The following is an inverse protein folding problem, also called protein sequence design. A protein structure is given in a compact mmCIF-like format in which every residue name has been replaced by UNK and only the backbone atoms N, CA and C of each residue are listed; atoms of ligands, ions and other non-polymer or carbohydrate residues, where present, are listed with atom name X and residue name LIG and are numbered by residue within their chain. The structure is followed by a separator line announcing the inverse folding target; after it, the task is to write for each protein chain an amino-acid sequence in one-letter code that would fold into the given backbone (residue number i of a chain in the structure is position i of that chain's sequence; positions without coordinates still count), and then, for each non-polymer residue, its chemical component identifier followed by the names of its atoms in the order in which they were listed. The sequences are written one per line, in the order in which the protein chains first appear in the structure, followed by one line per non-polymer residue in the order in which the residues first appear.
data_IF_317265380045
#
_entry.id   IF_317265380045
#
_cell.length_a   1.000
_cell.length_b   1.000
_cell.length_c   1.000
_cell.angle_alpha   90.00
_cell.angle_beta   90.00
_cell.angle_gamma   90.00
#
_symmetry.space_group_name_H-M   'P 1'
#
loop_
_entity.id
_entity.type
_entity.pdbx_description
1 polymer ?
#
# COMPACT_ATOMS: atom_id res chain seq x y z
N UNK A 1 16.67 40.50 -23.80
CA UNK A 1 17.13 38.61 -23.69
C UNK A 1 17.49 38.50 -21.83
N UNK A 2 17.00 39.43 -20.86
CA UNK A 2 17.04 39.02 -19.84
C UNK A 2 15.52 39.03 -19.11
N UNK A 3 14.68 39.71 -19.76
CA UNK A 3 13.42 39.33 -19.51
C UNK A 3 12.87 38.11 -20.17
N UNK A 4 13.16 37.48 -20.94
CA UNK A 4 12.46 36.41 -21.68
C UNK A 4 13.01 35.16 -20.69
N UNK A 5 14.71 35.45 -20.16
CA UNK A 5 15.22 34.54 -19.44
C UNK A 5 14.43 34.28 -18.13
N UNK A 6 14.04 35.20 -17.48
CA UNK A 6 13.38 34.96 -15.95
C UNK A 6 11.97 34.52 -16.30
N UNK A 7 11.26 35.16 -17.44
CA UNK A 7 10.22 34.54 -17.64
C UNK A 7 9.94 33.24 -17.93
N UNK A 8 11.15 32.51 -18.43
CA UNK A 8 11.14 31.04 -18.44
C UNK A 8 11.52 30.27 -17.35
N UNK A 9 12.67 30.82 -16.28
CA UNK A 9 13.00 30.70 -14.75
C UNK A 9 11.39 30.47 -13.95
N UNK A 10 10.40 31.35 -14.07
CA UNK A 10 9.49 31.50 -13.60
C UNK A 10 7.81 30.53 -14.08
N UNK A 11 8.14 30.34 -15.19
CA UNK A 11 6.95 29.28 -15.70
C UNK A 11 7.92 28.06 -14.86
N UNK A 12 9.34 27.15 -15.06
CA UNK A 12 9.77 26.65 -14.57
C UNK A 12 9.14 26.10 -12.97
N UNK A 13 9.71 27.29 -12.30
CA UNK A 13 9.29 27.47 -10.82
C UNK A 13 7.80 27.09 -10.92
N UNK A 14 6.99 27.70 -11.42
CA UNK A 14 5.66 27.43 -11.18
C UNK A 14 5.51 25.80 -11.40
N UNK A 15 5.78 25.54 -12.72
CA UNK A 15 5.42 24.52 -13.00
C UNK A 15 6.03 23.09 -12.00
N UNK A 16 6.92 23.54 -11.66
CA UNK A 16 7.81 22.46 -10.61
C UNK A 16 6.93 22.99 -9.12
N UNK A 17 6.43 23.89 -8.71
CA UNK A 17 5.72 23.79 -7.49
C UNK A 17 4.00 23.37 -7.87
N UNK A 18 3.74 23.32 -8.84
CA UNK A 18 2.59 22.46 -9.06
C UNK A 18 2.98 21.17 -9.00
N UNK A 19 3.72 21.08 -9.67
CA UNK A 19 3.71 19.35 -9.95
C UNK A 19 4.45 18.75 -8.02
N UNK A 20 4.83 19.55 -7.18
CA UNK A 20 5.28 19.30 -5.60
C UNK A 20 4.06 19.54 -5.32
N UNK A 21 2.96 20.06 -5.54
CA UNK A 21 1.69 20.38 -4.83
C UNK A 21 0.73 18.95 -5.33
N UNK A 22 0.77 18.60 -6.51
CA UNK A 22 -0.11 17.66 -6.78
C UNK A 22 0.63 16.35 -6.15
N UNK A 23 1.88 16.09 -6.02
CA UNK A 23 2.56 15.17 -5.47
C UNK A 23 2.37 15.00 -3.93
N UNK A 24 2.27 16.46 -3.60
CA UNK A 24 1.85 15.91 -1.96
C UNK A 24 0.62 16.00 -1.81
N UNK A 25 -0.83 16.36 -2.46
CA UNK A 25 -1.96 15.89 -2.23
C UNK A 25 -1.96 14.08 -2.73
N UNK A 26 -1.38 13.76 -3.70
CA UNK A 26 -1.69 12.71 -4.05
C UNK A 26 -1.00 11.72 -2.57
N UNK A 27 0.03 11.75 -1.92
CA UNK A 27 0.45 11.75 -0.56
C UNK A 27 0.11 11.61 0.56
N UNK A 28 -1.03 13.04 0.58
CA UNK A 28 -1.57 13.22 1.66
C UNK A 28 -2.43 11.81 2.93
N UNK A 29 -1.97 12.01 3.87
CA UNK A 29 -2.39 10.94 4.95
C UNK A 29 -0.82 9.97 4.87
N UNK A 30 -0.15 9.75 4.42
CA UNK A 30 0.84 9.17 4.18
C UNK A 30 2.14 9.37 5.24
N UNK A 31 2.98 8.99 5.79
CA UNK A 31 3.78 9.33 6.49
C UNK A 31 5.10 9.97 5.54
N UNK A 32 5.83 11.04 6.90
CA UNK A 32 7.31 11.60 6.27
C UNK A 32 8.14 10.35 5.29
N UNK A 33 8.11 9.50 5.59
CA UNK A 33 9.16 7.97 5.47
C UNK A 33 8.53 7.89 3.64
N UNK A 34 7.68 7.40 3.45
CA UNK A 34 6.58 7.18 2.74
C UNK A 34 6.69 8.12 1.72
N UNK A 35 6.35 9.44 1.91
CA UNK A 35 6.58 10.23 1.08
C UNK A 35 8.27 10.73 0.52
N UNK A 36 8.86 11.03 1.63
CA UNK A 36 10.58 10.93 0.56
C UNK A 36 11.14 9.68 -0.26
N UNK A 37 10.39 8.53 0.08
CA UNK A 37 10.43 7.58 -1.16
C UNK A 37 10.35 7.82 -2.08
N UNK A 38 9.03 7.85 -2.02
CA UNK A 38 7.72 8.56 -3.30
C UNK A 38 8.31 9.41 -4.21
N UNK A 39 8.96 10.83 -3.37
CA UNK A 39 9.62 11.54 -4.30
C UNK A 39 10.77 11.62 -4.88
N UNK A 40 11.84 10.55 -3.97
CA UNK A 40 12.85 9.84 -4.27
C UNK A 40 12.54 9.04 -5.54
N UNK A 41 12.00 8.38 -5.98
CA UNK A 41 11.48 7.14 -6.94
C UNK A 41 11.16 8.11 -8.49
N UNK A 42 10.40 9.34 -7.88
CA UNK A 42 10.17 9.76 -9.33
C UNK A 42 11.50 10.77 -9.72
N UNK A 43 12.17 11.08 -8.59
CA UNK A 43 13.89 12.21 -9.75
C UNK A 43 14.54 10.56 -10.06
N UNK A 44 14.02 9.29 -9.82
CA UNK A 44 14.77 8.42 -10.51
C UNK A 44 16.03 8.40 -9.44
N UNK A 45 15.90 9.15 -8.07
CA UNK A 45 17.03 8.34 -7.32
C UNK A 45 17.02 7.16 -6.49
N UNK A 46 16.09 6.66 -6.08
CA UNK A 46 15.81 4.88 -5.57
C UNK A 46 15.37 4.29 -6.94
N UNK A 47 15.56 3.34 -6.99
CA UNK A 47 14.65 2.79 -8.20
C UNK A 47 14.02 0.85 -7.91
N UNK A 48 13.48 0.37 -8.40
CA UNK A 48 12.58 -0.36 -8.12
C UNK A 48 11.59 -0.37 -7.06
N UNK A 49 10.83 1.11 -6.68
CA UNK A 49 10.14 1.23 -6.23
C UNK A 49 8.78 1.17 -6.75
N UNK A 50 7.82 0.76 -6.58
CA UNK A 50 6.22 0.59 -6.93
C UNK A 50 5.63 1.42 -6.37
N UNK A 51 5.44 1.53 -5.47
CA UNK A 51 4.79 2.22 -4.28
C UNK A 51 3.93 1.70 -3.18
N UNK A 52 3.32 2.75 -2.17
CA UNK A 52 3.08 2.21 -0.95
C UNK A 52 1.06 1.08 -1.29
N UNK A 53 1.16 0.24 -0.41
CA UNK A 53 0.22 -0.52 -0.51
C UNK A 53 -1.45 -0.08 -0.97
N UNK A 54 -1.85 0.66 -0.63
CA UNK A 54 -3.14 1.52 -0.74
C UNK A 54 -2.39 2.52 -2.06
N UNK A 55 -1.50 2.51 -2.31
CA UNK A 55 -1.58 3.59 -3.58
C UNK A 55 -1.33 2.03 -4.97
N UNK A 56 -1.87 1.39 -4.47
CA UNK A 56 -1.28 -0.07 -5.38
C UNK A 56 -2.82 -0.69 -5.92
N UNK A 57 -3.55 -0.56 -5.02
CA UNK A 57 -4.98 -1.17 -5.17
C UNK A 57 -6.18 -0.39 -5.17
N UNK A 58 -7.17 -0.70 -5.72
CA UNK A 58 -8.56 -0.56 -5.50
C UNK A 58 -9.18 -0.80 -5.10
N UNK A 59 -10.76 -0.64 -4.34
CA UNK A 59 -11.96 -1.65 -3.77
C UNK A 59 -13.00 -0.87 -3.56
N UNK A 60 -14.27 -1.80 -3.87
CA UNK A 60 -15.79 -1.14 -3.60
C UNK A 60 -15.60 0.08 -2.77
N UNK A 61 -16.76 1.02 -2.79
CA UNK A 61 -16.78 1.79 -1.65
C UNK A 61 -17.13 1.21 -0.42
N UNK A 62 -17.93 -0.04 -0.73
CA UNK A 62 -18.56 -0.70 0.93
C UNK A 62 -17.96 -1.48 1.31
N UNK A 63 -17.17 -1.77 0.75
CA UNK A 63 -15.84 -2.79 1.86
C UNK A 63 -14.20 -1.91 1.84
N UNK A 64 -14.47 0.01 1.74
CA UNK A 64 -12.89 0.32 2.05
C UNK A 64 -13.14 0.36 3.87
N UNK A 65 -13.71 0.57 4.48
CA UNK A 65 -13.81 0.30 6.02
C UNK A 65 -12.88 -1.25 6.48
N UNK A 66 -13.60 -1.86 5.91
CA UNK A 66 -13.47 -3.43 6.23
C UNK A 66 -11.60 -3.52 5.65
N UNK A 67 -11.28 -3.49 4.57
CA UNK A 67 -9.95 -3.29 4.04
C UNK A 67 -8.95 -2.37 4.96
N UNK A 68 -9.04 -1.23 5.33
CA UNK A 68 -8.38 -0.67 6.32
C UNK A 68 -8.35 -1.08 7.46
N UNK A 69 -9.08 -1.29 7.74
CA UNK A 69 -9.01 -2.22 9.13
C UNK A 69 -7.88 -3.56 9.06
N UNK A 70 -8.22 -4.49 7.53
CA UNK A 70 -7.80 -5.60 7.51
C UNK A 70 -6.04 -5.12 7.63
N UNK A 71 -5.77 -3.95 6.42
CA UNK A 71 -4.23 -3.89 6.12
C UNK A 71 -3.64 -2.76 7.29
N UNK A 72 -4.55 -2.02 8.17
CA UNK A 72 -4.01 -0.88 9.17
C UNK A 72 -2.99 -0.59 8.59
N UNK A 73 -1.78 -0.90 9.18
CA UNK A 73 -0.68 0.31 9.00
C UNK A 73 0.00 -0.35 8.09
N UNK A 74 0.04 -1.50 7.62
CA UNK A 74 -0.04 -1.85 6.20
C UNK A 74 -0.53 -1.41 4.89
N UNK A 75 -1.38 -0.49 5.33
CA UNK A 75 -1.49 0.15 4.26
C UNK A 75 -0.77 1.21 3.44
N UNK A 76 0.51 1.60 4.39
CA UNK A 76 1.74 2.76 4.22
C UNK A 76 3.37 1.75 4.10
N UNK A 77 3.27 0.59 4.18
CA UNK A 77 4.04 -0.74 3.80
C UNK A 77 4.37 -0.22 1.96
N UNK A 78 5.45 0.23 1.44
CA UNK A 78 6.23 0.32 0.49
C UNK A 78 6.64 -0.87 -0.40
N UNK A 79 5.72 -1.59 -1.39
CA UNK A 79 6.54 -2.54 -2.52
C UNK A 79 7.71 -2.03 -3.38
N UNK A 80 8.53 -3.08 -3.27
CA UNK A 80 9.64 -2.82 -3.85
C UNK A 80 10.01 -3.94 -5.07
N UNK A 81 11.04 -4.08 -6.19
CA UNK A 81 11.28 -5.09 -6.78
C UNK A 81 12.08 -6.11 -6.33
N UNK A 82 13.10 -5.43 -5.56
CA UNK A 82 13.78 -7.04 -4.77
C UNK A 82 14.14 -6.24 -3.43
N UNK A 83 14.81 -7.23 -2.60
CA UNK A 83 15.15 -6.88 -1.57
C UNK A 83 16.57 -5.69 -1.60
N UNK A 84 17.13 -5.73 -2.64
CA UNK A 84 18.14 -4.44 -2.40
C UNK A 84 18.04 -2.86 -2.83
N UNK A 85 16.44 -3.40 -3.74
CA UNK A 85 15.72 -1.98 -3.47
C UNK A 85 15.64 -1.57 -2.34
N UNK A 86 14.78 -2.25 -1.83
CA UNK A 86 14.49 -1.84 -0.13
C UNK A 86 14.95 -1.57 0.71
N UNK A 87 16.77 -2.20 0.98
CA UNK A 87 17.99 -1.55 1.45
C UNK A 87 18.39 -0.43 1.16
N UNK A 88 18.43 -0.32 -0.61
CA UNK A 88 18.55 1.53 -0.58
C UNK A 88 17.86 2.17 -0.38
N UNK A 89 16.83 1.90 -0.33
CA UNK A 89 15.65 2.75 0.19
C UNK A 89 16.01 3.11 1.61
N UNK A 90 15.66 2.28 2.61
CA UNK A 90 16.39 2.37 4.11
C UNK A 90 17.31 3.04 4.27
N UNK A 91 18.40 2.65 3.94
CA UNK A 91 20.03 3.64 3.41
C UNK A 91 19.52 4.89 3.18
N UNK A 92 18.57 5.01 2.42
CA UNK A 92 18.26 6.81 1.62
C UNK A 92 17.53 7.57 2.88
N UNK A 93 16.99 6.46 3.61
CA UNK A 93 15.94 7.22 4.74
C UNK A 93 16.96 7.64 6.23
N UNK A 94 18.10 6.41 6.12
CA UNK A 94 18.69 7.24 7.45
C UNK A 94 19.61 8.49 7.50
N UNK A 95 20.28 8.43 5.87
CA UNK A 95 20.87 9.49 5.66
C UNK A 95 20.20 10.87 5.64
N UNK A 96 19.01 10.62 5.51
CA UNK A 96 17.95 11.98 5.75
C UNK A 96 17.19 12.10 6.93
N UNK A 97 17.43 11.25 8.03
CA UNK A 97 16.45 11.51 8.88
C UNK A 97 14.90 11.56 8.59
N UNK A 98 14.87 10.45 7.75
CA UNK A 98 13.48 10.46 6.84
C UNK A 98 12.27 9.47 7.76
N UNK A 99 12.79 9.25 8.96
CA UNK A 99 12.19 8.39 9.42
C UNK A 99 12.79 6.84 9.12
N UNK A 100 11.11 5.94 9.22
CA UNK A 100 10.92 4.45 9.06
C UNK A 100 9.87 4.24 8.50
N UNK A 101 10.03 3.56 7.40
CA UNK A 101 8.95 2.46 6.32
C UNK A 101 9.48 0.94 6.62
N UNK A 102 8.34 0.18 6.60
CA UNK A 102 8.39 -1.28 6.32
C UNK A 102 8.30 -1.55 4.48
N UNK A 103 9.11 -1.82 4.18
CA UNK A 103 9.79 -2.42 2.66
C UNK A 103 9.31 -4.03 2.35
N UNK A 104 8.22 -3.97 1.24
CA UNK A 104 8.13 -5.51 0.91
C UNK A 104 8.43 -5.53 -0.45
N UNK A 105 9.90 -6.41 -0.65
CA UNK A 105 10.02 -7.17 -1.66
C UNK A 105 9.28 -8.31 -2.59
N UNK A 106 9.06 -7.75 -3.55
CA UNK A 106 8.30 -8.68 -4.73
C UNK A 106 8.88 -10.13 -4.63
N UNK A 107 10.15 -9.96 -5.01
CA UNK A 107 11.57 -11.30 -4.97
C UNK A 107 10.89 -12.32 -3.78
N UNK A 108 10.73 -11.72 -2.72
CA UNK A 108 11.13 -12.94 -1.46
C UNK A 108 9.09 -12.83 -0.59
N UNK A 109 8.19 -12.01 -0.74
CA UNK A 109 7.05 -12.09 -0.51
C UNK A 109 6.62 -12.94 -1.79
N UNK A 110 6.09 -14.24 -0.84
CA UNK A 110 4.98 -14.63 -1.18
C UNK A 110 3.88 -14.88 -0.13
N UNK A 111 2.78 -15.05 -0.62
CA UNK A 111 1.07 -15.04 -0.26
C UNK A 111 0.13 -16.65 -0.31
N UNK A 112 -0.32 -17.32 0.49
CA UNK A 112 -1.28 -18.06 0.42
C UNK A 112 -2.57 -17.15 0.55
N UNK A 113 -3.56 -18.33 -0.33
CA UNK A 113 -5.28 -18.39 0.47
C UNK A 113 -5.23 -18.50 1.74
N UNK A 114 -6.71 -18.55 2.32
CA UNK A 114 -6.92 -19.75 3.47
C UNK A 114 -7.48 -20.88 2.78
N UNK A 115 -7.18 -21.90 3.64
CA UNK A 115 -7.33 -23.32 2.61
C UNK A 115 -8.75 -23.23 3.27
N UNK A 116 -9.31 -23.31 4.54
CA UNK A 116 -10.82 -23.22 4.70
C UNK A 116 -11.77 -23.21 4.31
N UNK A 117 -12.45 -23.78 3.84
CA UNK A 117 -13.77 -23.27 2.93
C UNK A 117 -14.86 -22.43 3.77
N UNK A 118 -14.76 -21.00 3.79
CA UNK A 118 -15.70 -20.67 4.72
C UNK A 118 -16.76 -20.17 3.98
N UNK A 119 -17.23 -20.19 2.60
CA UNK A 119 -17.87 -19.73 1.58
C UNK A 119 -18.99 -19.72 2.09
N UNK A 120 -19.83 -20.64 2.82
CA UNK A 120 -20.77 -20.85 3.17
C UNK A 120 -21.50 -20.50 4.28
N UNK A 121 -20.61 -20.25 5.10
CA UNK A 121 -20.57 -19.41 6.50
C UNK A 121 -21.38 -18.04 6.80
N UNK A 122 -22.89 -17.91 7.53
CA UNK A 122 -23.74 -16.92 7.56
C UNK A 122 -22.84 -16.28 7.82
N UNK A 123 -23.75 -14.74 7.17
CA UNK A 123 -22.55 -13.54 7.01
C UNK A 123 -21.19 -13.24 6.61
N UNK A 124 -20.64 -14.64 5.69
CA UNK A 124 -19.21 -14.58 4.88
C UNK A 124 -19.96 -13.37 3.72
N UNK A 125 -18.95 -12.40 3.78
CA UNK A 125 -18.74 -11.42 2.76
C UNK A 125 -17.76 -11.92 1.46
N UNK A 126 -16.67 -11.94 1.74
CA UNK A 126 -15.48 -12.71 0.95
C UNK A 126 -14.30 -12.74 1.44
N UNK A 127 -13.31 -12.99 1.09
CA UNK A 127 -11.64 -13.01 1.16
C UNK A 127 -11.29 -11.63 0.93
N UNK A 128 -11.06 -10.79 1.79
CA UNK A 128 -9.96 -9.79 1.48
C UNK A 128 -8.93 -9.33 0.87
N UNK A 129 -8.51 -10.44 0.05
CA UNK A 129 -8.02 -10.28 -1.22
C UNK A 129 -8.46 -10.30 -2.74
N UNK A 130 -9.66 -10.93 -2.44
CA UNK A 130 -10.31 -11.07 -3.56
C UNK A 130 -11.45 -9.74 -3.97
N UNK A 131 -11.61 -8.80 -2.47
CA UNK A 131 -12.32 -7.78 -2.67
C UNK A 131 -11.47 -6.70 -2.74
N UNK A 132 -10.29 -6.71 -3.29
CA UNK A 132 -9.30 -5.84 -3.87
C UNK A 132 -9.03 -5.92 -5.09
N UNK A 133 -8.96 -4.52 -5.98
CA UNK A 133 -8.21 -5.18 -7.64
C UNK A 133 -6.98 -4.52 -7.03
N UNK A 134 -5.99 -5.20 -8.23
CA UNK A 134 -4.70 -5.16 -7.93
C UNK A 134 -4.13 -5.49 -9.06
N UNK A 135 -2.86 -5.23 -9.71
CA UNK A 135 -2.26 -5.20 -10.97
C UNK A 135 -1.69 -7.16 -10.81
N UNK A 136 -1.40 -7.85 -11.52
CA UNK A 136 -1.27 -9.32 -11.21
C UNK A 136 0.21 -10.00 -10.58
N UNK A 137 0.68 -9.17 -10.98
CA UNK A 137 2.18 -8.60 -10.30
C UNK A 137 2.78 -8.63 -8.64
N UNK A 138 1.33 -7.67 -8.45
CA UNK A 138 1.62 -7.72 -6.90
C UNK A 138 0.62 -8.80 -6.10
N UNK A 139 0.29 -9.95 -6.90
CA UNK A 139 -0.74 -11.21 -6.51
C UNK A 139 -0.07 -11.71 -4.93
N UNK A 140 1.44 -12.15 -4.81
CA UNK A 140 2.00 -12.36 -3.73
C UNK A 140 1.91 -11.21 -2.44
N UNK A 141 2.18 -10.07 -2.89
CA UNK A 141 1.93 -8.99 -1.83
C UNK A 141 0.69 -9.03 -1.30
N UNK A 142 -0.43 -9.13 -2.35
CA UNK A 142 -2.18 -8.76 -1.80
C UNK A 142 -2.49 -10.34 -1.32
N UNK A 143 -2.23 -11.41 -1.34
CA UNK A 143 -2.06 -12.57 -1.06
C UNK A 143 -1.71 -13.00 0.49
N UNK A 144 -0.33 -12.19 0.73
CA UNK A 144 0.54 -12.61 1.67
C UNK A 144 -0.56 -11.53 2.91
N UNK A 145 -0.45 -10.17 2.44
CA UNK A 145 -1.33 -9.10 3.59
C UNK A 145 -3.05 -9.75 3.67
N UNK A 146 -3.35 -10.32 2.98
CA UNK A 146 -5.12 -10.21 2.90
C UNK A 146 -5.63 -11.81 2.74
N UNK A 147 -4.55 -12.64 2.02
CA UNK A 147 -5.32 -13.75 1.67
C UNK A 147 -5.97 -14.85 2.70
N UNK A 148 -5.55 -14.38 3.77
CA UNK A 148 -5.83 -15.09 5.14
C UNK A 148 -6.68 -14.79 5.98
N UNK A 149 -7.54 -13.51 5.53
CA UNK A 149 -8.02 -12.32 6.32
C UNK A 149 -9.60 -12.65 5.39
N UNK A 150 -10.88 -12.77 6.34
CA UNK A 150 -12.19 -12.91 6.01
C UNK A 150 -12.82 -11.86 6.26
N UNK A 151 -13.82 -11.31 5.70
CA UNK A 151 -14.64 -9.83 5.50
C UNK A 151 -15.84 -10.58 5.74
N UNK A 152 -16.58 -9.84 6.97
CA UNK A 152 -17.95 -10.75 7.38
C UNK A 152 -19.06 -9.65 7.79
N UNK A 153 -20.01 -9.66 7.26
CA UNK A 153 -21.35 -8.85 7.09
C UNK A 153 -21.32 -7.77 8.47
N UNK A 154 -21.33 -8.56 9.78
CA UNK A 154 -21.50 -7.62 10.91
C UNK A 154 -20.58 -8.36 12.17
N UNK A 155 -20.06 -8.06 12.92
CA UNK A 155 -19.64 -8.63 14.22
C UNK A 155 -20.39 -9.61 15.32
N UNK A 156 -21.10 -9.99 14.70
CA UNK A 156 -21.66 -10.92 15.36
C UNK A 156 -21.70 -12.11 14.97
N UNK A 157 -21.78 -11.82 13.61
CA UNK A 157 -21.31 -13.20 12.21
C UNK A 157 -19.53 -13.43 12.72
N UNK A 158 -18.61 -12.12 12.72
CA UNK A 158 -17.58 -12.27 12.85
C UNK A 158 -17.16 -13.70 14.27
N UNK A 159 -17.80 -13.12 15.28
CA UNK A 159 -17.53 -14.01 16.43
C UNK A 159 -17.96 -15.41 16.45
N UNK A 160 -19.52 -15.43 15.52
CA UNK A 160 -19.79 -17.01 15.66
C UNK A 160 -19.00 -17.92 14.90
N UNK A 161 -18.55 -17.06 13.37
CA UNK A 161 -16.92 -18.04 12.74
C UNK A 161 -15.94 -18.40 13.49
N UNK A 162 -15.47 -17.26 14.20
CA UNK A 162 -14.36 -17.16 14.54
C UNK A 162 -14.09 -18.27 16.15
N UNK A 163 -15.50 -18.58 16.68
CA UNK A 163 -15.39 -19.56 17.80
C UNK A 163 -15.64 -21.09 16.83
N UNK A 164 -16.23 -21.23 15.76
CA UNK A 164 -16.38 -22.38 15.00
C UNK A 164 -15.19 -22.68 14.37
N UNK A 165 -14.44 -22.01 13.47
CA UNK A 165 -12.85 -21.87 13.50
C UNK A 165 -11.70 -21.59 14.55
N UNK A 166 -12.40 -21.84 15.71
CA UNK A 166 -10.73 -21.65 17.17
C UNK A 166 -10.02 -20.59 16.62
N UNK A 167 -10.27 -19.49 15.87
CA UNK A 167 -9.29 -18.13 15.50
C UNK A 167 -8.33 -18.96 14.36
N UNK A 168 -8.46 -19.46 13.56
CA UNK A 168 -7.66 -20.02 12.69
C UNK A 168 -6.67 -19.03 11.76
N UNK A 169 -8.01 -18.23 11.59
CA UNK A 169 -7.44 -16.67 10.62
C UNK A 169 -8.28 -15.80 11.12
N UNK A 170 -7.98 -14.82 10.31
CA UNK A 170 -8.30 -12.92 10.73
C UNK A 170 -9.36 -12.57 9.70
N UNK A 171 -10.39 -11.63 11.49
CA UNK A 171 -12.29 -11.88 10.45
C UNK A 171 -11.97 -10.24 11.23
N UNK A 172 -12.52 -9.54 9.60
CA UNK A 172 -12.49 -8.48 9.65
C UNK A 172 -14.07 -7.95 9.19
#
# INVERSE_FOLDING_TARGET
EETVRLTLEVGNLQNRIRMLTEMEKEYEGFSKAVKLVMQSSEKNALRGIHGPVAGLMTTERKYTVALETALGAGMQNIVVEREEDGKAAITYLKQRDGGRATFLPMSAIHGEVLREDVSGEFGFVGLACDLVRYDKKYDGIFKNLLGRTVVVEDMDCGIAMARKFQNAFRIV
#
